data_IF_704865927623
#
_entry.id   IF_704865927623
#
_cell.length_a   1.000
_cell.length_b   1.000
_cell.length_c   1.000
_cell.angle_alpha   90.00
_cell.angle_beta   90.00
_cell.angle_gamma   90.00
#
_symmetry.space_group_name_H-M   'P 1'
#
loop_
_entity.id
_entity.type
_entity.pdbx_description
1 polymer ?
#
# COMPACT_ATOMS: atom_id res chain seq x y z
N UNK A 1 -26.61 -14.80 -53.17
CA UNK A 1 -27.03 -14.15 -52.03
C UNK A 1 -26.12 -14.55 -50.37
N UNK A 2 -25.67 -13.98 -50.30
CA UNK A 2 -24.49 -13.19 -49.16
C UNK A 2 -24.87 -13.50 -47.70
N UNK A 3 -25.37 -14.38 -46.32
CA UNK A 3 -25.45 -14.59 -45.42
C UNK A 3 -24.54 -14.29 -44.53
N UNK A 4 -25.22 -12.83 -43.84
CA UNK A 4 -24.06 -12.26 -42.66
C UNK A 4 -23.61 -12.76 -41.64
N UNK A 5 -22.79 -13.30 -41.34
CA UNK A 5 -21.91 -13.64 -40.39
C UNK A 5 -22.30 -13.01 -38.80
N UNK A 6 -22.66 -13.52 -38.30
CA UNK A 6 -23.26 -12.65 -37.02
C UNK A 6 -21.31 -12.32 -36.12
N UNK A 7 -21.26 -10.84 -35.74
CA UNK A 7 -20.24 -10.09 -35.61
C UNK A 7 -20.42 -11.07 -33.73
N UNK A 8 -19.20 -11.75 -33.20
CA UNK A 8 -19.38 -12.07 -31.84
C UNK A 8 -19.04 -10.65 -31.06
N UNK A 9 -20.20 -9.54 -30.74
CA UNK A 9 -19.04 -8.16 -29.66
C UNK A 9 -18.85 -8.61 -28.63
N UNK A 10 -17.75 -8.71 -27.96
CA UNK A 10 -16.77 -9.36 -27.21
C UNK A 10 -16.25 -8.35 -26.22
N UNK A 11 -16.80 -7.31 -24.69
CA UNK A 11 -16.34 -6.59 -24.05
C UNK A 11 -15.04 -6.77 -23.01
N UNK A 12 -14.34 -6.66 -22.48
CA UNK A 12 -13.27 -6.81 -21.54
C UNK A 12 -12.26 -5.34 -20.63
N UNK A 13 -11.51 -5.25 -20.45
CA UNK A 13 -10.87 -4.56 -18.89
C UNK A 13 -9.87 -4.25 -19.08
N UNK A 14 -8.90 -3.24 -18.24
CA UNK A 14 -7.81 -2.17 -18.78
C UNK A 14 -6.96 -1.24 -17.95
N UNK A 15 -6.69 -0.04 -18.51
CA UNK A 15 -5.32 0.77 -17.74
C UNK A 15 -5.69 2.55 -17.83
N UNK A 16 -5.45 3.83 -16.85
CA UNK A 16 -4.74 4.98 -17.12
C UNK A 16 -3.57 5.29 -15.76
N UNK A 17 -2.70 4.89 -15.82
CA UNK A 17 -1.85 5.79 -16.10
C UNK A 17 -2.57 7.10 -14.43
N UNK A 18 -1.14 7.38 -13.61
CA UNK A 18 -1.49 8.64 -12.57
C UNK A 18 0.19 9.27 -13.71
N UNK A 19 -0.17 10.45 -13.35
CA UNK A 19 0.70 11.34 -14.07
C UNK A 19 1.70 12.10 -13.01
N UNK A 20 3.19 11.63 -13.15
CA UNK A 20 3.72 11.89 -12.29
C UNK A 20 4.47 13.32 -13.11
N UNK A 21 4.46 14.33 -12.46
CA UNK A 21 5.02 15.83 -12.82
C UNK A 21 6.09 15.96 -12.97
N UNK A 22 6.28 16.76 -14.54
CA UNK A 22 7.54 16.83 -14.84
C UNK A 22 7.24 18.68 -14.79
N UNK A 23 8.72 19.01 -13.52
CA UNK A 23 8.90 20.44 -13.56
C UNK A 23 10.35 20.99 -13.80
N UNK A 24 10.69 21.60 -15.03
CA UNK A 24 11.97 22.20 -15.46
C UNK A 24 12.39 23.21 -14.26
N UNK A 25 13.63 23.47 -14.71
CA UNK A 25 14.20 24.15 -13.66
C UNK A 25 13.87 26.02 -13.71
N UNK A 26 13.97 26.62 -12.80
CA UNK A 26 13.74 27.54 -12.43
C UNK A 26 14.58 28.06 -11.45
N UNK A 27 15.59 29.01 -11.02
CA UNK A 27 16.19 29.54 -9.74
C UNK A 27 15.61 30.67 -9.67
N UNK A 28 14.52 30.91 -8.33
CA UNK A 28 14.32 32.16 -7.68
C UNK A 28 14.70 32.54 -6.65
N UNK A 29 15.60 33.46 -6.31
CA UNK A 29 16.05 33.66 -4.57
C UNK A 29 14.94 34.90 -4.52
N UNK A 30 14.40 34.34 -3.36
CA UNK A 30 13.57 35.61 -2.39
C UNK A 30 14.12 35.21 -1.24
N UNK A 31 14.51 35.71 0.16
CA UNK A 31 14.91 35.79 1.34
C UNK A 31 13.54 35.62 2.44
N UNK A 32 13.58 34.87 3.15
CA UNK A 32 12.43 35.36 4.37
C UNK A 32 13.48 34.57 5.71
N UNK A 33 12.41 34.96 7.04
CA UNK A 33 12.72 35.55 8.04
C UNK A 33 13.26 34.05 9.22
N UNK A 34 14.30 34.06 9.77
CA UNK A 34 14.19 33.09 11.19
C UNK A 34 12.51 32.96 11.44
N UNK A 35 12.71 31.27 11.87
CA UNK A 35 11.51 30.59 12.48
C UNK A 35 12.44 29.52 12.33
N UNK A 36 12.14 28.60 13.81
CA UNK A 36 12.77 27.43 13.56
C UNK A 36 12.16 26.07 13.39
N UNK A 37 12.42 25.92 12.25
CA UNK A 37 11.95 24.31 11.67
C UNK A 37 12.44 23.36 12.54
N UNK A 38 11.87 22.50 13.17
CA UNK A 38 12.28 21.01 13.57
C UNK A 38 12.11 20.04 12.16
N UNK A 39 13.62 19.81 12.13
CA UNK A 39 14.01 19.00 11.34
C UNK A 39 12.98 17.19 10.98
N UNK A 40 12.60 17.59 10.14
CA UNK A 40 11.58 16.07 9.83
C UNK A 40 12.59 15.84 8.91
N UNK A 41 13.58 14.58 9.75
CA UNK A 41 13.76 13.45 8.21
C UNK A 41 12.60 12.80 7.79
N UNK A 42 12.42 12.64 6.48
CA UNK A 42 11.19 12.16 5.74
C UNK A 42 11.69 10.97 5.18
N UNK A 43 11.07 10.15 4.70
CA UNK A 43 11.53 8.74 3.82
C UNK A 43 9.75 8.42 3.16
N UNK A 44 9.87 8.22 2.10
CA UNK A 44 8.89 7.95 0.90
C UNK A 44 9.14 6.88 0.58
N UNK A 45 9.04 5.59 1.10
CA UNK A 45 8.85 4.20 0.14
C UNK A 45 7.86 3.19 0.61
N UNK A 46 6.74 2.55 -0.33
CA UNK A 46 5.09 2.37 -0.17
C UNK A 46 4.64 3.61 0.24
N UNK A 47 3.19 3.00 0.58
CA UNK A 47 1.88 3.94 0.67
C UNK A 47 2.27 5.04 1.59
N UNK A 48 2.89 4.61 2.84
CA UNK A 48 3.21 6.05 3.82
C UNK A 48 4.50 6.32 4.17
N UNK A 49 4.29 7.15 4.92
CA UNK A 49 5.44 7.85 5.38
C UNK A 49 5.46 8.47 6.97
N UNK A 50 6.55 7.75 7.48
CA UNK A 50 7.11 7.64 9.15
C UNK A 50 7.46 8.97 9.33
N UNK A 51 6.87 9.51 10.37
CA UNK A 51 7.66 11.30 10.80
C UNK A 51 7.38 11.04 12.34
N UNK A 52 8.68 11.29 12.99
CA UNK A 52 8.78 10.96 14.38
C UNK A 52 8.63 12.82 15.19
N UNK A 53 8.25 12.67 16.09
CA UNK A 53 7.64 14.06 17.22
C UNK A 53 8.33 13.23 18.25
N UNK A 54 9.20 14.32 18.95
CA UNK A 54 9.95 14.51 20.11
C UNK A 54 8.85 14.44 21.42
N UNK A 55 7.82 15.12 21.27
CA UNK A 55 6.78 15.43 22.35
C UNK A 55 6.50 14.13 23.20
N UNK A 56 7.00 14.37 24.32
CA UNK A 56 6.83 13.13 25.59
C UNK A 56 5.20 13.32 25.73
N UNK A 57 4.10 12.02 25.19
CA UNK A 57 2.92 11.96 25.50
C UNK A 57 2.73 10.16 26.05
N UNK A 58 1.75 10.00 26.38
CA UNK A 58 1.45 9.01 27.08
C UNK A 58 1.12 7.83 25.45
N UNK A 59 0.63 6.74 25.30
CA UNK A 59 0.49 6.23 23.76
C UNK A 59 -1.21 6.28 23.32
N UNK A 60 -2.61 6.97 24.20
CA UNK A 60 -3.48 6.90 24.01
C UNK A 60 -3.10 9.01 23.54
N UNK A 61 -2.61 9.53 24.02
CA UNK A 61 -2.66 10.99 23.19
C UNK A 61 -1.86 11.14 22.25
N UNK A 62 -0.40 10.33 22.18
CA UNK A 62 0.11 9.75 21.06
C UNK A 62 -0.67 9.74 19.76
N UNK A 63 -1.60 8.66 19.94
CA UNK A 63 -2.39 8.47 19.11
C UNK A 63 -3.32 9.40 18.55
N UNK A 64 -4.02 9.94 19.33
CA UNK A 64 -4.88 11.24 19.78
C UNK A 64 -3.90 12.08 18.43
N UNK A 65 -2.93 12.70 18.63
CA UNK A 65 -2.30 13.71 18.07
C UNK A 65 -2.14 13.07 16.44
N UNK A 66 -1.18 11.54 15.99
CA UNK A 66 -1.45 11.52 14.83
C UNK A 66 -2.37 11.38 14.22
N UNK A 67 -3.69 10.97 14.78
CA UNK A 67 -4.88 11.41 13.91
C UNK A 67 -5.13 12.86 13.59
N UNK A 68 -5.10 13.05 14.64
CA UNK A 68 -5.47 15.20 14.18
C UNK A 68 -4.35 15.65 13.32
N UNK A 69 -3.00 15.16 13.29
CA UNK A 69 -1.88 15.43 12.20
C UNK A 69 -1.68 14.75 11.45
N UNK A 70 -1.74 13.73 11.16
CA UNK A 70 -1.37 12.66 10.19
C UNK A 70 -2.50 11.72 9.55
N UNK A 71 -2.47 10.51 9.97
CA UNK A 71 -2.77 9.44 9.50
C UNK A 71 -3.41 8.24 10.91
N UNK A 72 -2.50 7.99 11.73
CA UNK A 72 -2.78 7.30 12.84
C UNK A 72 -0.70 7.07 13.58
N UNK A 73 -1.06 6.45 14.71
CA UNK A 73 0.74 6.11 14.45
C UNK A 73 1.18 5.26 13.87
N UNK A 74 2.72 5.03 13.97
CA UNK A 74 3.31 3.92 12.95
C UNK A 74 3.10 2.73 13.20
N UNK A 75 1.86 2.45 11.77
CA UNK A 75 1.87 0.75 11.21
C UNK A 75 2.61 0.15 10.71
N UNK A 76 3.46 -1.24 11.22
CA UNK A 76 4.26 -1.65 10.08
C UNK A 76 3.69 -3.27 9.77
N UNK A 77 3.39 -3.17 8.15
CA UNK A 77 3.33 -4.49 8.12
C UNK A 77 4.16 -5.28 7.40
N UNK A 78 5.26 -4.69 7.06
CA UNK A 78 6.53 -5.71 6.55
C UNK A 78 7.96 -5.07 7.01
N UNK A 79 9.12 -5.73 6.69
CA UNK A 79 10.25 -5.53 7.23
C UNK A 79 10.78 -4.27 6.42
N UNK A 80 9.98 -3.63 5.14
CA UNK A 80 10.42 -2.88 4.54
C UNK A 80 10.14 -1.40 5.11
N UNK A 81 8.84 -1.76 5.65
CA UNK A 81 8.01 -1.32 6.67
C UNK A 81 8.95 -0.45 8.09
N UNK A 82 9.46 -1.51 8.77
CA UNK A 82 10.19 -1.54 9.96
C UNK A 82 10.99 -0.81 9.76
N UNK A 83 11.89 -1.08 8.66
CA UNK A 83 13.57 -0.14 8.21
C UNK A 83 13.31 1.13 8.00
N UNK A 84 12.41 1.58 7.25
CA UNK A 84 11.84 2.73 6.92
C UNK A 84 11.22 3.52 8.42
N UNK A 85 10.40 2.92 9.39
CA UNK A 85 10.58 3.13 10.20
C UNK A 85 11.57 3.95 11.36
N UNK A 86 12.40 2.76 11.58
CA UNK A 86 13.77 2.96 12.35
C UNK A 86 14.47 4.11 11.50
N UNK A 87 14.58 4.12 10.35
CA UNK A 87 15.41 5.43 10.01
C UNK A 87 14.71 6.85 9.80
N UNK A 88 13.62 7.40 10.80
CA UNK A 88 13.34 8.40 11.64
C UNK A 88 13.48 8.55 12.98
N UNK A 89 13.75 7.32 13.19
CA UNK A 89 14.25 7.24 14.95
C UNK A 89 15.78 8.31 15.73
N UNK A 90 15.44 8.89 16.58
CA UNK A 90 16.47 8.95 17.41
C UNK A 90 17.45 8.20 17.70
N UNK A 91 18.80 7.87 17.95
CA UNK A 91 19.64 6.59 18.40
C UNK A 91 19.40 6.73 20.11
N UNK A 92 18.85 5.23 20.58
CA UNK A 92 19.26 5.52 21.93
C UNK A 92 17.80 6.14 22.99
N UNK A 93 16.83 6.07 21.70
CA UNK A 93 15.66 6.60 22.53
C UNK A 93 14.29 5.83 22.25
N UNK A 94 13.72 5.25 23.25
CA UNK A 94 12.46 4.39 23.17
C UNK A 94 11.58 5.59 22.63
N UNK A 95 10.73 5.11 21.67
CA UNK A 95 9.82 5.41 21.17
C UNK A 95 8.57 4.59 20.45
N UNK A 96 7.00 5.13 20.84
CA UNK A 96 5.62 4.61 20.80
C UNK A 96 5.52 4.83 19.09
N UNK A 97 5.22 3.43 18.80
CA UNK A 97 4.44 2.98 17.73
C UNK A 97 3.16 2.29 17.92
N UNK A 98 1.95 1.95 16.73
CA UNK A 98 0.84 1.88 16.71
C UNK A 98 0.41 0.21 17.28
N UNK A 99 1.35 -0.46 17.43
CA UNK A 99 0.59 -1.54 18.10
C UNK A 99 0.32 -2.14 19.40
N UNK A 100 -0.74 -2.05 19.83
CA UNK A 100 -1.14 -2.54 20.84
C UNK A 100 -2.25 -3.50 21.06
N UNK A 101 -2.45 -3.88 22.50
CA UNK A 101 -3.36 -5.49 22.82
C UNK A 101 -4.21 -5.55 23.38
N UNK A 102 -5.30 -5.81 21.72
CA UNK A 102 -6.64 -6.54 22.07
C UNK A 102 -6.63 -7.32 20.93
N UNK A 103 -6.46 -8.73 20.71
CA UNK A 103 -5.28 -9.40 20.63
C UNK A 103 -3.99 -8.11 19.44
N UNK A 104 -3.14 -8.40 19.57
CA UNK A 104 -2.23 -7.92 18.83
C UNK A 104 -2.96 -6.81 17.50
N UNK A 105 -2.97 -5.81 17.31
CA UNK A 105 -3.41 -4.86 16.28
C UNK A 105 -2.90 -3.48 16.48
N UNK A 106 -2.75 -3.12 15.00
CA UNK A 106 -2.58 -2.09 14.78
C UNK A 106 -3.70 -0.79 15.17
N UNK A 107 -2.92 0.27 15.23
CA UNK A 107 -4.00 1.45 15.54
C UNK A 107 -5.47 1.94 14.61
N UNK A 108 -4.80 1.32 13.78
CA UNK A 108 -5.78 1.94 12.02
C UNK A 108 -6.79 0.53 12.13
N UNK A 109 -6.68 -0.22 12.87
CA UNK A 109 -7.97 -1.91 13.27
C UNK A 109 -7.40 -2.67 12.83
N UNK A 110 -6.42 -2.55 11.96
CA UNK A 110 -5.61 -4.19 11.15
C UNK A 110 -5.17 -4.82 11.88
N UNK A 111 -5.17 -6.25 11.81
CA UNK A 111 -4.48 -7.06 12.92
C UNK A 111 -2.99 -7.54 12.73
N UNK A 112 -2.18 -7.44 13.44
CA UNK A 112 -0.42 -7.77 13.44
C UNK A 112 -0.22 -8.55 12.98
N UNK A 113 0.34 -8.74 11.94
CA UNK A 113 1.28 -9.65 11.02
C UNK A 113 2.59 -10.03 10.98
N UNK A 114 2.92 -8.96 11.38
CA UNK A 114 4.70 -8.91 11.32
C UNK A 114 5.25 -8.28 12.58
N UNK A 115 6.28 -9.41 13.52
CA UNK A 115 6.52 -8.84 14.34
C UNK A 115 8.36 -8.85 14.55
N UNK A 116 8.81 -7.69 15.54
CA UNK A 116 9.57 -7.71 15.58
C UNK A 116 10.29 -7.22 17.30
N UNK A 117 10.01 -8.46 17.65
CA UNK A 117 9.92 -8.51 19.12
C UNK A 117 11.73 -9.12 19.72
N UNK A 118 11.98 -8.39 20.45
CA UNK A 118 13.51 -8.33 21.41
C UNK A 118 13.21 -9.93 22.23
N UNK A 119 14.18 -10.71 22.59
CA UNK A 119 14.15 -11.71 22.93
C UNK A 119 13.55 -11.41 24.03
N UNK A 120 13.24 -12.33 24.42
CA UNK A 120 12.13 -12.06 25.88
C UNK A 120 11.01 -11.80 25.82
N UNK A 121 10.65 -10.68 24.71
CA UNK A 121 9.27 -10.42 24.38
C UNK A 121 8.21 -10.90 23.51
N UNK A 122 6.98 -10.78 23.96
CA UNK A 122 6.36 -9.69 24.70
C UNK A 122 6.46 -11.10 26.37
N UNK A 123 6.25 -10.11 27.38
CA UNK A 123 7.17 -10.45 28.62
C UNK A 123 5.37 -10.30 29.11
N UNK A 124 4.73 -9.54 29.28
CA UNK A 124 3.05 -9.22 29.22
C UNK A 124 2.99 -9.04 30.92
N UNK A 125 4.23 -8.45 31.66
CA UNK A 125 4.12 -7.78 32.86
C UNK A 125 2.87 -6.78 33.15
N UNK A 126 2.35 -6.54 34.46
CA UNK A 126 1.49 -5.64 34.86
C UNK A 126 1.31 -4.59 34.06
N UNK A 127 -0.02 -4.90 32.78
CA UNK A 127 -0.59 -3.95 31.95
C UNK A 127 0.21 -3.73 30.81
N UNK A 128 1.09 -4.10 30.59
CA UNK A 128 2.20 -3.90 29.53
C UNK A 128 1.19 -4.09 27.93
N UNK A 129 0.50 -3.39 27.54
CA UNK A 129 -0.58 -3.25 27.00
C UNK A 129 0.14 -2.17 25.28
N UNK A 130 0.93 -1.42 25.32
CA UNK A 130 1.53 -0.72 24.08
C UNK A 130 2.66 -1.24 23.61
N UNK A 131 3.03 -0.62 22.60
CA UNK A 131 4.51 -1.42 21.95
C UNK A 131 5.45 -0.19 21.47
N UNK A 132 6.66 -0.35 22.53
CA UNK A 132 7.93 0.92 21.87
C UNK A 132 8.78 -0.13 21.04
N UNK A 133 9.25 0.69 20.06
CA UNK A 133 10.51 0.12 18.82
C UNK A 133 11.84 0.79 20.54
N UNK A 134 12.76 -0.39 21.00
CA UNK A 134 13.96 -0.21 22.23
C UNK A 134 15.49 0.60 20.95
N UNK A 135 16.49 1.10 21.51
CA UNK A 135 17.78 1.12 21.11
C UNK A 135 18.12 0.08 20.51
N UNK A 136 17.77 -1.32 20.16
CA UNK A 136 18.04 -2.35 19.84
C UNK A 136 17.35 -2.48 18.39
N UNK A 137 16.72 -1.85 18.00
CA UNK A 137 15.61 -1.48 17.09
C UNK A 137 14.57 -2.33 16.73
N UNK A 138 14.85 -3.49 18.01
CA UNK A 138 13.78 -4.26 18.11
C UNK A 138 12.45 -4.05 19.17
N UNK A 139 11.03 -4.66 19.10
CA UNK A 139 10.18 -3.91 19.76
C UNK A 139 9.92 -4.80 21.17
N UNK A 140 9.44 -3.89 22.12
CA UNK A 140 9.43 -4.36 23.62
C UNK A 140 7.84 -3.89 23.85
N UNK A 141 6.88 -4.72 24.60
CA UNK A 141 5.62 -4.33 25.19
C UNK A 141 6.21 -3.62 26.89
N UNK A 142 5.05 -2.55 26.50
CA UNK A 142 5.19 -0.70 27.65
C UNK A 142 4.28 -1.21 28.17
N UNK A 143 4.12 -0.35 29.47
CA UNK A 143 3.16 0.56 30.31
C UNK A 143 2.35 1.73 29.41
N UNK A 144 1.15 1.79 28.94
CA UNK A 144 0.88 2.70 27.80
C UNK A 144 0.58 3.85 28.53
N UNK A 145 0.35 4.38 29.87
CA UNK A 145 1.42 5.47 30.36
C UNK A 145 2.23 6.03 30.74
N UNK A 146 3.25 5.62 30.15
CA UNK A 146 4.40 6.28 29.97
C UNK A 146 4.62 6.97 29.42
N UNK A 147 5.18 8.16 29.24
CA UNK A 147 4.98 9.06 28.43
C UNK A 147 6.74 9.43 27.35
N UNK A 148 6.74 8.90 26.05
CA UNK A 148 7.60 8.45 25.43
C UNK A 148 7.60 9.61 23.91
N UNK A 149 8.46 10.09 23.40
CA UNK A 149 8.14 10.29 22.14
C UNK A 149 7.30 9.33 20.99
N UNK A 150 7.17 9.60 19.38
CA UNK A 150 6.20 8.86 18.90
C UNK A 150 6.41 8.99 17.28
N UNK A 151 5.98 7.26 16.66
CA UNK A 151 6.08 7.97 15.76
C UNK A 151 4.83 7.91 14.40
N UNK A 152 4.24 9.07 13.85
CA UNK A 152 3.33 8.72 13.08
C UNK A 152 3.27 8.23 11.88
N UNK A 153 2.45 7.75 11.50
CA UNK A 153 2.57 6.96 9.72
C UNK A 153 1.49 8.40 9.18
N UNK A 154 1.72 8.83 8.29
CA UNK A 154 0.86 9.22 6.90
C UNK A 154 0.43 8.23 5.68
N UNK A 155 -0.58 7.68 5.67
CA UNK A 155 -1.24 6.97 5.08
C UNK A 155 -1.42 7.91 3.40
N UNK A 156 -0.62 7.47 2.68
CA UNK A 156 -1.35 8.23 1.15
C UNK A 156 -2.22 7.25 0.13
N UNK A 157 -3.36 7.43 0.05
CA UNK A 157 -4.67 7.04 -0.57
C UNK A 157 -3.93 6.42 -2.10
N UNK A 158 -3.55 5.57 -2.32
CA UNK A 158 -3.19 5.27 -3.50
C UNK A 158 -4.20 5.18 -4.50
N UNK A 159 -4.56 6.40 -5.67
CA UNK A 159 -5.95 5.91 -6.44
C UNK A 159 -5.45 5.12 -7.37
N UNK A 160 -6.03 3.70 -6.97
CA UNK A 160 -6.04 2.71 -7.85
C UNK A 160 -7.19 3.09 -9.10
N UNK A 161 -6.25 3.33 -10.11
CA UNK A 161 -7.33 3.68 -10.91
C UNK A 161 -7.55 2.71 -11.81
N UNK A 162 -8.81 2.14 -11.86
CA UNK A 162 -8.99 0.65 -12.89
C UNK A 162 -9.66 1.13 -14.19
N UNK A 163 -9.52 0.57 -15.28
CA UNK A 163 -10.45 0.29 -16.61
C UNK A 163 -9.84 -0.73 -17.29
N UNK A 164 -10.75 -0.99 -18.33
CA UNK A 164 -11.32 -0.30 -19.60
C UNK A 164 -11.20 -0.17 -20.94
N UNK A 165 -10.52 -1.71 -21.57
CA UNK A 165 -9.83 -1.79 -22.96
C UNK A 165 -10.50 -3.51 -23.77
N UNK A 166 -11.46 -3.24 -24.53
CA UNK A 166 -12.08 -4.06 -25.12
C UNK A 166 -11.24 -4.68 -26.41
N UNK A 167 -10.88 -6.55 -26.18
CA UNK A 167 -9.93 -7.12 -27.55
C UNK A 167 -11.19 -7.44 -28.58
N UNK A 168 -11.18 -6.72 -29.92
CA UNK A 168 -12.14 -7.89 -30.41
C UNK A 168 -11.16 -8.56 -31.84
N UNK A 169 -11.76 -10.08 -31.60
CA UNK A 169 -10.64 -10.47 -32.74
C UNK A 169 -11.49 -11.56 -33.14
N UNK A 170 -11.54 -11.87 -34.53
CA UNK A 170 -12.35 -13.55 -35.08
C UNK A 170 -11.83 -14.41 -34.24
N UNK A 171 -11.05 -14.87 -33.27
CA UNK A 171 -10.38 -15.86 -32.59
C UNK A 171 -11.33 -16.29 -31.21
N UNK A 172 -11.85 -16.97 -30.56
CA UNK A 172 -12.09 -16.99 -29.63
C UNK A 172 -10.81 -17.03 -28.11
N UNK A 173 -11.15 -15.71 -27.28
CA UNK A 173 -10.32 -15.33 -26.69
C UNK A 173 -10.26 -15.77 -25.12
N UNK A 174 -11.46 -16.85 -24.97
CA UNK A 174 -12.24 -17.42 -24.21
C UNK A 174 -11.16 -18.88 -23.42
N UNK A 175 -10.34 -19.09 -24.52
CA UNK A 175 -9.73 -20.07 -24.28
C UNK A 175 -8.46 -19.92 -23.00
N UNK A 176 -8.18 -20.68 -22.45
CA UNK A 176 -7.41 -20.33 -21.76
C UNK A 176 -5.61 -19.75 -21.97
N UNK A 177 -5.07 -20.69 -22.46
CA UNK A 177 -4.03 -20.51 -23.44
C UNK A 177 -3.99 -18.82 -24.08
N UNK A 178 -4.69 -18.50 -24.78
CA UNK A 178 -4.97 -17.27 -25.75
C UNK A 178 -4.75 -16.31 -25.00
N UNK A 179 -5.09 -16.57 -23.28
CA UNK A 179 -5.85 -15.39 -22.42
C UNK A 179 -4.06 -15.16 -22.28
N UNK A 180 -3.60 -16.01 -21.48
CA UNK A 180 -2.14 -16.23 -20.41
C UNK A 180 -1.62 -15.49 -21.71
N UNK A 181 -1.51 -15.85 -22.66
CA UNK A 181 -0.14 -15.02 -23.90
C UNK A 181 -0.49 -13.83 -23.90
N UNK A 182 -1.72 -13.54 -23.74
CA UNK A 182 -2.59 -11.84 -24.16
C UNK A 182 -1.97 -11.29 -22.87
N UNK A 183 -1.81 -11.78 -21.68
CA UNK A 183 -1.77 -10.74 -20.33
C UNK A 183 0.02 -10.84 -20.11
N UNK A 184 0.10 -11.64 -20.82
CA UNK A 184 2.19 -11.48 -20.78
C UNK A 184 2.49 -10.80 -21.73
N UNK A 185 1.95 -10.24 -23.07
CA UNK A 185 2.32 -9.23 -23.81
C UNK A 185 1.79 -8.16 -23.18
N UNK A 186 0.67 -8.19 -22.57
CA UNK A 186 0.26 -6.78 -22.48
C UNK A 186 1.44 -6.68 -21.15
N UNK A 187 1.42 -7.38 -20.56
CA UNK A 187 2.70 -6.77 -19.00
C UNK A 187 4.05 -6.28 -19.55
N UNK A 188 4.49 -6.78 -20.36
CA UNK A 188 5.57 -7.06 -21.24
C UNK A 188 5.52 -5.45 -21.76
N UNK A 189 4.38 -5.35 -22.10
CA UNK A 189 4.68 -3.79 -22.90
C UNK A 189 4.01 -2.69 -21.71
N UNK A 190 3.32 -3.29 -20.76
CA UNK A 190 3.52 -2.44 -19.31
C UNK A 190 5.14 -1.66 -19.19
N UNK A 191 5.93 -2.71 -18.79
CA UNK A 191 7.11 -3.03 -18.52
C UNK A 191 8.63 -2.03 -19.33
N UNK A 192 8.25 -2.30 -20.28
CA UNK A 192 8.37 -1.23 -21.57
C UNK A 192 8.23 -0.03 -21.35
N UNK A 193 6.96 0.54 -21.14
CA UNK A 193 7.12 1.64 -21.00
C UNK A 193 6.71 2.23 -19.05
N UNK A 194 8.07 1.67 -18.60
CA UNK A 194 8.68 1.68 -17.68
C UNK A 194 7.16 1.64 -16.28
N UNK A 195 5.90 1.30 -16.55
CA UNK A 195 4.90 0.91 -15.54
C UNK A 195 5.16 -0.22 -14.78
N UNK A 196 5.78 -0.77 -13.05
CA UNK A 196 6.34 -1.47 -12.49
C UNK A 196 4.93 -1.61 -11.53
N UNK A 197 4.40 -0.77 -10.99
CA UNK A 197 3.33 -0.81 -10.16
C UNK A 197 1.85 -1.28 -11.13
N UNK A 198 1.68 -2.51 -11.43
CA UNK A 198 0.55 -2.98 -12.35
C UNK A 198 -0.37 -4.26 -11.90
N UNK A 199 -1.32 -4.20 -12.32
CA UNK A 199 -1.69 -5.72 -12.18
C UNK A 199 -3.02 -6.14 -13.13
N UNK A 200 -2.60 -7.13 -14.08
CA UNK A 200 -3.33 -7.48 -15.16
C UNK A 200 -3.98 -8.64 -14.59
N UNK A 201 -5.32 -8.89 -15.28
CA UNK A 201 -6.40 -9.60 -14.89
C UNK A 201 -7.21 -9.74 -16.08
N UNK A 202 -7.11 -10.95 -16.85
CA UNK A 202 -8.75 -11.63 -17.61
C UNK A 202 -9.99 -11.53 -17.12
N UNK A 203 -10.63 -10.87 -17.66
CA UNK A 203 -12.27 -11.17 -17.43
C UNK A 203 -13.13 -11.74 -18.61
N UNK A 204 -13.30 -12.69 -18.38
CA UNK A 204 -14.72 -13.26 -19.26
C UNK A 204 -16.38 -12.63 -18.82
N UNK A 205 -16.67 -12.09 -19.57
CA UNK A 205 -17.92 -11.78 -19.36
C UNK A 205 -19.27 -12.68 -18.72
N UNK A 206 -19.93 -12.81 -17.72
CA UNK A 206 -20.84 -13.93 -17.63
C UNK A 206 -21.95 -14.58 -18.87
N UNK A 207 -22.17 -13.96 -19.72
CA UNK A 207 -23.08 -14.06 -20.81
C UNK A 207 -22.66 -14.82 -21.87
N UNK A 208 -21.16 -15.69 -21.74
CA UNK A 208 -20.91 -16.13 -23.10
C UNK A 208 -20.48 -17.30 -22.23
N UNK A 209 -20.46 -17.97 -20.72
CA UNK A 209 -20.25 -19.19 -20.09
C UNK A 209 -21.87 -19.66 -20.26
N UNK A 210 -22.66 -19.43 -21.20
CA UNK A 210 -23.97 -19.93 -21.71
C UNK A 210 -23.85 -20.69 -23.16
N UNK A 211 -22.55 -19.97 -23.82
CA UNK A 211 -23.20 -20.45 -25.40
C UNK A 211 -21.98 -21.26 -25.72
N UNK A 212 -21.14 -22.17 -24.88
CA UNK A 212 -20.48 -22.90 -25.06
C UNK A 212 -21.03 -24.40 -25.12
N UNK A 213 -21.96 -24.42 -24.65
CA UNK A 213 -22.81 -26.24 -23.94
C UNK A 213 -23.93 -26.48 -25.35
N UNK A 214 -24.10 -25.83 -26.61
CA UNK A 214 -25.25 -25.63 -27.41
C UNK A 214 -23.99 -26.01 -28.74
N UNK A 215 -23.18 -26.73 -29.29
CA UNK A 215 -22.86 -27.16 -30.29
C UNK A 215 -23.19 -27.91 -31.07
N UNK A 216 -24.85 -28.30 -32.13
CA UNK A 216 -25.00 -29.15 -32.73
C UNK A 216 -24.60 -29.07 -34.55
N UNK A 217 -23.61 -29.84 -34.58
CA UNK A 217 -23.07 -30.18 -35.89
C UNK A 217 -24.24 -30.77 -37.05
N UNK A 218 -24.69 -29.78 -37.65
CA UNK A 218 -25.50 -29.81 -38.84
C UNK A 218 -25.30 -29.17 -39.83
N UNK A 219 -24.63 -28.78 -40.94
CA UNK A 219 -25.09 -27.56 -41.59
C UNK A 219 -24.93 -28.54 -42.91
N UNK A 220 -25.92 -28.55 -43.38
CA UNK A 220 -26.00 -29.13 -45.01
C UNK A 220 -26.30 -27.78 -45.82
#
# INVERSE_FOLDING_TARGET
>A
MWKSCRRNSQQVTAFKLSTAALSEGGVFISRLSSSSVASTTRYSKGSKQYNHISTMMTWDEAQSYCRQHHTDLATIEDQTENSAAASVLVANQATWFGLYRKPWRWSDGSDSRFTNWISGQPNNNNEQHCVSELDTREWGDGTCSVTLPFVCAKAFKTRTNTFMLKLQSDVDLSIPSTSMQIIEKVSLKLQDKRLTDFNVKWKVPPEKLRTSQTFNPSCN
#
